data_IF_617496781313
#
_entry.id   IF_617496781313
#
_cell.length_a   1.000
_cell.length_b   1.000
_cell.length_c   1.000
_cell.angle_alpha   90.00
_cell.angle_beta   90.00
_cell.angle_gamma   90.00
#
_symmetry.space_group_name_H-M   'P 1'
#
loop_
_entity.id
_entity.type
_entity.pdbx_description
1 polymer ?
#
# COMPACT_ATOMS: atom_id res chain seq x y z
N UNK A 1 -28.75 37.69 -28.76
CA UNK A 1 -28.12 36.73 -29.71
C UNK A 1 -26.82 36.06 -29.23
N UNK A 2 -26.86 34.43 -29.10
CA UNK A 2 -26.30 33.67 -28.43
C UNK A 2 -25.41 33.38 -30.11
N UNK A 3 -23.97 33.43 -29.94
CA UNK A 3 -22.93 32.84 -30.47
C UNK A 3 -22.99 31.30 -30.34
N UNK A 4 -23.25 30.50 -30.96
CA UNK A 4 -22.84 29.45 -31.25
C UNK A 4 -21.47 28.92 -31.58
N UNK A 5 -20.26 29.18 -30.80
CA UNK A 5 -19.43 28.99 -31.15
C UNK A 5 -19.00 27.09 -31.33
N UNK A 6 -19.31 26.54 -32.41
CA UNK A 6 -18.99 25.35 -33.01
C UNK A 6 -17.49 25.09 -33.07
N UNK A 7 -16.41 24.10 -32.20
CA UNK A 7 -15.57 24.07 -32.17
C UNK A 7 -15.65 22.82 -32.23
N UNK A 8 -15.19 21.77 -33.00
CA UNK A 8 -14.63 20.58 -33.10
C UNK A 8 -15.24 19.41 -32.15
N UNK A 9 -16.37 19.37 -31.56
CA UNK A 9 -16.56 17.59 -30.60
C UNK A 9 -16.24 18.04 -29.32
N UNK A 10 -16.50 19.41 -28.88
CA UNK A 10 -15.95 19.37 -27.60
C UNK A 10 -16.91 20.12 -26.99
N UNK A 11 -18.32 20.05 -26.18
CA UNK A 11 -19.11 20.69 -25.69
C UNK A 11 -18.77 20.98 -24.29
N UNK A 12 -18.72 22.66 -23.84
CA UNK A 12 -18.40 22.91 -22.23
C UNK A 12 -19.59 22.91 -21.71
N UNK A 13 -20.06 22.05 -21.05
CA UNK A 13 -21.16 22.41 -20.15
C UNK A 13 -20.51 23.03 -18.72
N UNK A 14 -21.32 23.79 -18.21
CA UNK A 14 -20.81 24.47 -16.76
C UNK A 14 -21.01 23.16 -15.45
N UNK A 15 -20.09 22.97 -15.09
CA UNK A 15 -19.85 21.75 -14.20
C UNK A 15 -21.03 21.91 -13.14
N UNK A 16 -21.46 21.00 -12.97
CA UNK A 16 -22.62 21.29 -11.64
C UNK A 16 -22.32 20.01 -11.07
N UNK A 17 -21.93 20.52 -9.48
CA UNK A 17 -21.28 19.46 -8.57
C UNK A 17 -22.67 17.93 -8.50
N UNK A 18 -22.26 16.98 -8.23
CA UNK A 18 -22.87 16.31 -8.32
C UNK A 18 -24.12 15.97 -6.77
N UNK A 19 -25.14 16.39 -6.84
CA UNK A 19 -26.19 16.30 -6.19
C UNK A 19 -25.62 15.48 -5.14
N UNK A 20 -25.08 15.49 -3.64
CA UNK A 20 -25.04 15.22 -2.70
C UNK A 20 -25.83 14.06 -1.98
N UNK A 21 -26.30 13.20 -2.20
CA UNK A 21 -27.70 12.78 -1.16
C UNK A 21 -26.86 12.99 0.44
N UNK A 22 -28.08 13.22 0.95
CA UNK A 22 -27.81 13.07 2.88
C UNK A 22 -27.12 11.80 2.94
N UNK A 23 -27.30 10.20 2.36
CA UNK A 23 -26.40 9.17 2.49
C UNK A 23 -25.17 9.72 2.01
N UNK A 24 -24.43 10.18 1.16
CA UNK A 24 -23.24 10.82 0.76
C UNK A 24 -22.29 11.58 1.25
N UNK A 25 -23.25 12.38 2.17
CA UNK A 25 -22.19 12.83 3.04
C UNK A 25 -22.19 12.27 4.73
N UNK A 26 -22.82 10.80 4.98
CA UNK A 26 -22.73 10.65 6.13
C UNK A 26 -21.59 9.65 5.71
N UNK A 27 -21.73 8.62 4.73
CA UNK A 27 -21.00 7.47 4.78
C UNK A 27 -19.15 7.54 4.37
N UNK A 28 -18.60 8.81 4.71
CA UNK A 28 -17.38 9.20 4.77
C UNK A 28 -16.87 8.88 6.02
N UNK A 29 -17.94 9.73 6.87
CA UNK A 29 -18.06 9.75 8.38
C UNK A 29 -17.73 8.39 8.87
N UNK A 30 -18.93 7.35 8.48
CA UNK A 30 -19.17 6.16 8.91
C UNK A 30 -17.77 5.12 8.43
N UNK A 31 -17.27 5.53 7.61
CA UNK A 31 -16.57 4.33 7.21
C UNK A 31 -15.03 4.85 8.03
N UNK A 32 -15.13 6.52 8.40
CA UNK A 32 -14.46 6.81 8.87
C UNK A 32 -14.16 6.36 10.47
N UNK A 33 -15.29 6.45 11.03
CA UNK A 33 -15.46 5.58 12.66
C UNK A 33 -15.44 4.04 12.49
N UNK A 34 -15.50 3.30 11.54
CA UNK A 34 -15.93 1.97 11.58
C UNK A 34 -13.81 1.48 11.56
N UNK A 35 -13.11 1.98 10.83
CA UNK A 35 -11.79 2.01 11.28
C UNK A 35 -10.91 2.90 12.42
N UNK A 36 -11.75 3.42 13.18
CA UNK A 36 -10.86 3.43 14.45
C UNK A 36 -11.65 2.94 15.61
N UNK A 37 -13.00 2.27 15.52
CA UNK A 37 -13.62 1.24 16.14
C UNK A 37 -13.51 -0.19 15.73
N UNK A 38 -12.54 -0.27 14.86
CA UNK A 38 -11.58 -1.64 14.51
C UNK A 38 -13.24 -2.76 14.24
N UNK A 39 -13.68 -1.92 13.26
CA UNK A 39 -15.07 -2.78 12.97
C UNK A 39 -15.82 -2.68 13.69
N UNK A 40 -15.98 -2.65 14.50
CA UNK A 40 -17.52 -2.23 16.03
C UNK A 40 -18.38 -1.57 15.41
N UNK A 41 -19.43 -1.65 14.71
CA UNK A 41 -20.63 -1.17 14.33
C UNK A 41 -21.26 -0.63 15.29
N UNK A 42 -21.68 -1.22 16.32
CA UNK A 42 -22.76 -0.36 17.14
C UNK A 42 -21.93 0.40 17.74
N UNK A 43 -20.64 0.69 18.59
CA UNK A 43 -19.68 1.61 18.66
C UNK A 43 -19.26 2.70 17.44
N UNK A 44 -19.43 2.37 16.36
CA UNK A 44 -19.27 3.78 15.41
C UNK A 44 -20.40 4.47 15.08
N UNK A 45 -21.71 3.57 15.41
CA UNK A 45 -22.45 4.52 15.38
C UNK A 45 -23.25 5.15 16.57
N UNK A 46 -22.92 4.37 17.71
CA UNK A 46 -23.26 5.68 18.94
C UNK A 46 -21.66 6.65 19.03
N UNK A 47 -20.91 6.88 18.40
CA UNK A 47 -19.78 7.78 18.02
C UNK A 47 -20.56 8.53 17.12
N UNK A 48 -20.87 8.34 16.18
CA UNK A 48 -21.77 8.84 15.10
C UNK A 48 -23.16 9.78 15.34
N UNK A 49 -23.73 9.20 16.34
CA UNK A 49 -24.97 10.07 17.58
C UNK A 49 -24.37 10.90 18.09
N UNK A 50 -23.13 10.41 19.25
CA UNK A 50 -22.87 11.96 19.47
C UNK A 50 -22.09 12.73 18.61
N UNK A 51 -21.65 12.57 17.66
CA UNK A 51 -21.14 13.69 16.13
C UNK A 51 -22.43 14.59 15.91
N UNK A 52 -23.34 13.91 15.62
CA UNK A 52 -24.37 14.55 14.94
C UNK A 52 -25.26 15.30 16.64
N UNK A 53 -25.51 14.58 17.33
CA UNK A 53 -25.57 16.03 18.74
C UNK A 53 -24.46 16.97 18.72
N UNK A 54 -23.30 16.80 18.34
CA UNK A 54 -22.93 18.18 18.71
C UNK A 54 -22.88 19.20 17.00
N UNK A 55 -22.61 18.64 16.03
CA UNK A 55 -22.15 19.25 14.57
C UNK A 55 -23.74 18.99 13.33
N UNK A 56 -24.63 18.79 14.04
CA UNK A 56 -25.93 18.57 13.27
C UNK A 56 -25.72 17.84 12.35
N UNK A 57 -25.20 16.87 11.83
CA UNK A 57 -24.74 15.90 10.83
C UNK A 57 -26.44 15.60 9.82
N UNK A 58 -27.39 15.49 10.63
CA UNK A 58 -28.87 15.06 9.95
C UNK A 58 -29.52 15.48 10.36
N UNK A 59 -30.57 15.50 9.35
CA UNK A 59 -31.94 16.57 9.35
C UNK A 59 -32.76 16.15 10.12
N UNK A 60 -33.94 16.36 10.10
CA UNK A 60 -35.30 16.03 10.51
C UNK A 60 -36.17 15.04 9.77
N UNK A 61 -35.56 15.21 8.42
CA UNK A 61 -36.13 14.16 6.99
C UNK A 61 -35.17 13.09 6.94
N UNK A 62 -34.01 13.11 7.38
CA UNK A 62 -33.08 11.89 7.14
C UNK A 62 -32.08 11.87 8.17
N UNK A 63 -32.32 11.06 9.13
CA UNK A 63 -31.74 10.40 10.38
C UNK A 63 -30.99 9.75 10.50
N UNK A 64 -30.08 9.43 11.68
CA UNK A 64 -29.41 8.09 11.67
C UNK A 64 -29.30 6.95 11.29
N UNK A 65 -30.97 6.78 11.74
CA UNK A 65 -31.51 5.34 11.23
C UNK A 65 -32.17 5.28 10.00
N UNK A 66 -32.45 6.33 9.68
CA UNK A 66 -32.52 6.22 8.15
C UNK A 66 -31.49 5.75 7.02
N UNK A 67 -30.53 6.55 7.54
CA UNK A 67 -29.11 5.74 7.31
C UNK A 67 -28.75 4.39 7.43
N UNK A 68 -28.81 4.21 8.65
CA UNK A 68 -28.71 2.79 9.20
C UNK A 68 -29.66 1.93 8.32
N UNK A 69 -30.82 2.02 8.09
CA UNK A 69 -31.50 1.51 6.68
C UNK A 69 -31.15 1.62 5.27
N UNK A 70 -30.33 2.56 5.08
CA UNK A 70 -29.85 3.05 3.29
C UNK A 70 -28.38 1.73 3.52
N UNK A 71 -27.52 1.66 4.55
CA UNK A 71 -26.31 1.11 4.65
C UNK A 71 -26.86 -0.28 4.72
N UNK A 72 -28.14 -0.94 5.21
CA UNK A 72 -29.32 -2.27 4.94
C UNK A 72 -29.16 -2.88 3.16
N UNK A 73 -30.24 -1.24 3.38
CA UNK A 73 -30.78 -1.57 1.49
C UNK A 73 -29.56 -1.62 0.46
N UNK A 74 -28.59 -1.20 1.04
CA UNK A 74 -27.20 -0.95 -0.22
C UNK A 74 -26.57 -2.13 0.05
N UNK A 75 -26.72 -2.85 1.12
CA UNK A 75 -25.87 -4.37 1.52
C UNK A 75 -24.52 -3.59 1.64
N UNK A 76 -24.47 -3.08 2.36
CA UNK A 76 -23.18 -2.18 3.43
C UNK A 76 -23.05 -2.93 4.44
N UNK A 77 -24.11 -3.48 5.28
CA UNK A 77 -24.20 -3.97 6.73
C UNK A 77 -25.09 -5.19 6.73
N UNK A 78 -25.03 -6.19 7.36
CA UNK A 78 -25.86 -7.09 7.40
C UNK A 78 -26.46 -7.51 8.74
N UNK A 79 -27.16 -8.37 9.33
CA UNK A 79 -27.76 -8.70 10.50
C UNK A 79 -26.89 -10.32 10.30
N UNK A 80 -26.57 -10.72 11.57
CA UNK A 80 -25.62 -11.61 12.01
C UNK A 80 -25.98 -12.10 13.57
N UNK A 81 -26.88 -13.34 13.40
CA UNK A 81 -27.08 -14.09 14.94
C UNK A 81 -25.99 -14.47 15.18
N UNK A 82 -25.34 -14.10 16.39
CA UNK A 82 -24.41 -15.09 17.16
C UNK A 82 -24.96 -16.30 17.55
N UNK A 83 -24.27 -17.11 18.26
CA UNK A 83 -24.43 -18.42 18.44
C UNK A 83 -25.20 -18.73 19.87
N UNK A 84 -25.10 -17.56 20.67
CA UNK A 84 -25.24 -16.98 22.16
C UNK A 84 -26.88 -16.50 21.94
N UNK A 85 -27.48 -16.56 19.74
CA UNK A 85 -29.05 -15.98 20.13
C UNK A 85 -28.98 -14.76 19.77
N UNK A 86 -27.78 -13.76 20.44
CA UNK A 86 -28.03 -11.93 20.11
C UNK A 86 -28.03 -12.13 18.66
N UNK A 87 -28.48 -11.01 18.55
CA UNK A 87 -28.18 -10.33 16.79
C UNK A 87 -27.58 -9.24 16.97
N UNK A 88 -26.40 -9.39 15.83
CA UNK A 88 -25.44 -7.88 15.81
C UNK A 88 -25.87 -7.59 14.45
N UNK A 89 -25.32 -5.95 14.25
CA UNK A 89 -24.93 -5.57 12.57
C UNK A 89 -23.50 -6.03 12.39
N UNK A 90 -23.04 -6.69 11.24
CA UNK A 90 -21.64 -6.65 11.10
C UNK A 90 -21.65 -5.75 9.41
N UNK A 91 -20.51 -5.48 8.89
CA UNK A 91 -19.97 -4.83 7.93
C UNK A 91 -19.69 -5.90 6.80
N UNK A 92 -20.14 -5.78 5.44
CA UNK A 92 -19.78 -6.49 4.49
C UNK A 92 -18.47 -5.95 3.64
N UNK A 93 -18.16 -7.13 3.13
CA UNK A 93 -16.92 -7.21 2.14
C UNK A 93 -17.04 -6.11 1.02
N UNK A 94 -18.61 -5.57 1.04
CA UNK A 94 -18.76 -3.97 0.09
C UNK A 94 -18.12 -3.05 0.95
N UNK A 95 -18.26 -2.68 2.38
CA UNK A 95 -17.58 -1.92 3.27
C UNK A 95 -16.50 -2.36 3.50
N UNK A 96 -15.87 -3.13 3.68
CA UNK A 96 -14.79 -3.35 3.70
C UNK A 96 -13.62 -3.03 2.72
N UNK A 97 -13.95 -3.01 1.23
CA UNK A 97 -13.58 -2.48 0.18
C UNK A 97 -13.98 -1.00 0.07
N UNK A 98 -14.71 -0.40 0.21
CA UNK A 98 -15.39 1.44 0.68
C UNK A 98 -14.36 1.67 1.82
N UNK A 99 -13.89 0.90 2.62
CA UNK A 99 -13.09 1.81 3.47
C UNK A 99 -11.52 1.85 2.47
N UNK A 100 -11.29 0.76 2.07
CA UNK A 100 -10.04 0.50 1.62
C UNK A 100 -9.94 1.57 0.32
N UNK A 101 -10.97 1.71 -0.50
CA UNK A 101 -10.70 2.74 -1.22
C UNK A 101 -10.85 3.93 -0.81
N UNK A 102 -11.78 4.18 0.28
CA UNK A 102 -11.55 5.83 0.95
C UNK A 102 -10.33 5.91 1.43
N UNK A 103 -9.19 5.32 2.18
CA UNK A 103 -8.04 4.99 2.58
C UNK A 103 -6.90 5.59 1.37
N UNK A 104 -7.49 4.83 0.08
CA UNK A 104 -6.30 5.30 -1.00
C UNK A 104 -6.46 6.70 -1.25
N UNK A 105 -8.09 7.15 -1.40
CA UNK A 105 -8.50 8.32 -1.82
C UNK A 105 -7.56 9.78 -0.41
N UNK A 106 -7.70 9.24 0.65
CA UNK A 106 -7.50 10.07 1.00
C UNK A 106 -5.90 10.04 1.49
N UNK A 107 -5.39 9.14 1.26
CA UNK A 107 -3.37 9.37 1.43
C UNK A 107 -3.07 9.35 -0.06
N UNK A 108 -3.63 8.76 -1.34
CA UNK A 108 -3.08 9.12 -2.50
C UNK A 108 -4.01 10.23 -3.59
N UNK A 109 -5.21 10.49 -2.73
CA UNK A 109 -5.90 11.53 -3.87
C UNK A 109 -5.11 13.07 -3.84
N UNK A 110 -4.27 13.32 -3.26
CA UNK A 110 -3.65 14.06 -3.33
C UNK A 110 -2.26 14.17 -4.61
N UNK A 111 -1.53 12.98 -4.35
CA UNK A 111 -1.13 12.54 -5.24
C UNK A 111 -0.72 12.67 -6.87
N UNK A 112 -2.44 12.36 -7.09
CA UNK A 112 -3.09 12.54 -8.52
C UNK A 112 -2.83 14.30 -9.50
N UNK A 113 -2.76 15.14 -8.29
CA UNK A 113 -2.74 16.66 -8.70
C UNK A 113 -1.68 17.00 -9.01
N UNK A 114 -0.12 16.30 -7.92
CA UNK A 114 1.11 16.57 -8.31
C UNK A 114 1.57 15.66 -9.61
N UNK A 115 1.49 16.47 -10.71
CA UNK A 115 1.56 15.55 -12.36
C UNK A 115 1.97 14.09 -12.05
N UNK A 116 1.26 13.27 -13.20
CA UNK A 116 1.80 11.97 -13.47
C UNK A 116 3.52 12.13 -14.56
N UNK A 117 4.22 12.51 -13.33
CA UNK A 117 5.44 12.69 -13.78
C UNK A 117 5.82 11.08 -14.64
N UNK A 118 5.40 11.11 -16.29
CA UNK A 118 5.90 9.82 -16.95
C UNK A 118 7.65 10.18 -17.39
N UNK A 119 8.45 9.39 -15.90
CA UNK A 119 9.72 9.56 -16.16
C UNK A 119 9.94 8.38 -16.63
N UNK A 120 10.48 8.03 -18.12
CA UNK A 120 10.44 7.19 -19.14
C UNK A 120 11.94 6.83 -18.36
N UNK A 121 12.42 5.66 -18.02
CA UNK A 121 13.78 5.20 -17.65
C UNK A 121 14.24 4.71 -18.73
N UNK A 122 15.44 5.21 -19.14
CA UNK A 122 16.36 5.00 -20.35
C UNK A 122 17.00 3.80 -20.52
N UNK A 123 16.40 3.08 -19.37
CA UNK A 123 17.05 1.24 -19.99
C UNK A 123 16.04 0.34 -20.49
N UNK A 124 16.41 0.23 -21.82
CA UNK A 124 15.59 -0.58 -22.83
C UNK A 124 15.86 -1.88 -21.94
N UNK A 125 15.21 -3.16 -21.57
CA UNK A 125 15.39 -4.66 -20.95
C UNK A 125 14.49 -5.68 -21.67
N UNK A 126 14.69 -6.71 -21.78
CA UNK A 126 13.94 -8.09 -22.58
C UNK A 126 12.56 -8.21 -21.31
N UNK A 127 11.53 -7.39 -22.01
CA UNK A 127 10.27 -7.92 -20.93
C UNK A 127 8.97 -8.06 -22.24
N UNK A 128 7.63 -8.81 -21.51
CA UNK A 128 7.00 -9.01 -22.31
C UNK A 128 5.81 -7.78 -22.47
N UNK A 129 5.88 -6.42 -22.76
CA UNK A 129 4.96 -5.27 -23.10
C UNK A 129 5.63 -4.64 -23.95
N UNK A 130 4.92 -4.55 -24.72
CA UNK A 130 5.81 -3.77 -26.04
C UNK A 130 5.28 -2.37 -25.94
N UNK A 131 6.28 -1.06 -25.90
CA UNK A 131 6.13 0.26 -25.10
C UNK A 131 5.50 1.00 -26.84
N UNK A 132 5.52 0.15 -27.72
CA UNK A 132 5.40 1.08 -29.25
C UNK A 132 6.73 2.02 -29.34
N UNK A 133 7.65 1.93 -28.46
CA UNK A 133 9.15 3.11 -28.64
C UNK A 133 10.02 2.44 -29.77
N UNK A 134 10.43 2.19 -30.69
CA UNK A 134 10.88 2.18 -31.67
C UNK A 134 12.77 2.24 -31.38
N UNK A 135 13.50 1.14 -31.69
CA UNK A 135 14.94 1.73 -32.06
C UNK A 135 15.35 0.85 -32.76
N UNK A 136 16.79 0.94 -32.87
CA UNK A 136 17.39 0.49 -34.06
C UNK A 136 18.04 -1.25 -33.38
N UNK A 137 18.07 -1.91 -33.96
CA UNK A 137 18.79 -3.56 -33.76
C UNK A 137 20.36 -3.06 -33.06
N UNK A 138 20.24 -3.98 -32.19
CA UNK A 138 21.64 -4.29 -31.78
C UNK A 138 22.21 -5.45 -31.30
N UNK A 139 23.46 -6.03 -31.56
CA UNK A 139 23.87 -7.17 -31.42
C UNK A 139 23.73 -7.66 -30.23
N UNK A 140 22.70 -8.92 -30.44
CA UNK A 140 22.15 -9.45 -28.68
C UNK A 140 20.58 -8.94 -28.54
N UNK A 141 19.87 -8.23 -29.68
CA UNK A 141 18.41 -8.41 -28.85
C UNK A 141 17.64 -9.59 -29.43
N UNK A 142 16.71 -9.95 -28.91
CA UNK A 142 15.85 -11.20 -29.22
C UNK A 142 15.17 -11.04 -30.35
N UNK A 143 14.64 -11.88 -31.04
CA UNK A 143 14.39 -11.80 -32.48
C UNK A 143 13.03 -11.57 -32.28
N UNK A 144 12.37 -12.09 -31.69
CA UNK A 144 10.80 -11.91 -31.29
C UNK A 144 11.01 -10.23 -30.45
N UNK A 145 11.58 -9.52 -30.51
CA UNK A 145 11.81 -7.97 -30.46
C UNK A 145 11.49 -7.20 -31.74
N UNK A 146 12.13 -7.88 -32.96
CA UNK A 146 12.22 -6.93 -34.23
C UNK A 146 10.44 -7.02 -34.61
N UNK A 147 10.14 -5.56 -34.80
CA UNK A 147 9.40 -5.05 -35.37
C UNK A 147 9.33 -5.77 -36.85
N UNK A 148 8.70 -6.48 -37.36
CA UNK A 148 8.57 -6.79 -39.17
C UNK A 148 8.44 -5.53 -39.74
N UNK A 149 7.25 -4.87 -39.45
CA UNK A 149 6.43 -4.11 -40.52
C UNK A 149 7.38 -2.69 -40.32
N UNK A 150 8.01 -2.34 -39.47
CA UNK A 150 8.55 -1.43 -39.39
C UNK A 150 9.91 -1.53 -40.10
N UNK A 151 10.79 -2.69 -39.79
CA UNK A 151 12.07 -3.17 -40.64
C UNK A 151 11.77 -3.80 -41.85
N UNK A 152 10.45 -4.08 -42.68
CA UNK A 152 10.73 -3.64 -43.80
C UNK A 152 10.17 -2.88 -44.72
N UNK A 153 9.45 -1.57 -43.88
CA UNK A 153 9.25 -0.43 -44.24
C UNK A 153 11.04 0.28 -44.72
N UNK A 154 11.68 0.04 -43.51
CA UNK A 154 13.18 0.51 -43.53
C UNK A 154 14.00 0.05 -44.65
N UNK A 155 13.83 -1.41 -45.21
CA UNK A 155 14.50 -2.25 -46.16
C UNK A 155 13.80 -1.31 -47.60
N UNK A 156 12.38 -1.10 -47.46
CA UNK A 156 11.99 -0.51 -48.93
C UNK A 156 12.41 1.10 -48.87
N UNK A 157 12.56 1.87 -48.10
CA UNK A 157 12.47 2.98 -48.30
C UNK A 157 14.52 3.18 -48.15
N UNK A 158 15.06 2.24 -47.84
CA UNK A 158 16.78 2.09 -48.18
C UNK A 158 17.15 1.75 -49.19
N UNK A 159 16.66 0.70 -49.70
CA UNK A 159 16.57 -0.20 -51.10
C UNK A 159 16.00 -0.33 -52.11
N UNK A 160 14.83 0.24 -52.06
CA UNK A 160 13.77 0.64 -53.02
C UNK A 160 12.76 -0.64 -53.39
N UNK A 161 11.83 -0.20 -54.25
CA UNK A 161 11.04 -1.01 -54.11
C UNK A 161 11.30 -2.78 -55.34
N UNK A 162 11.80 -2.24 -56.18
CA UNK A 162 11.98 -2.90 -57.64
C UNK A 162 13.33 -4.73 -56.77
N UNK A 163 14.05 -4.47 -56.02
CA UNK A 163 14.90 -5.95 -55.43
C UNK A 163 15.07 -5.40 -53.76
N UNK A 164 13.76 -6.37 -53.19
CA UNK A 164 13.87 -6.64 -51.50
C UNK A 164 15.16 -7.24 -51.43
N UNK A 165 16.10 -6.00 -50.36
CA UNK A 165 17.01 -6.68 -48.96
C UNK A 165 16.91 -6.51 -48.11
N UNK A 166 16.98 -6.95 -47.15
CA UNK A 166 16.95 -6.63 -45.42
C UNK A 166 18.19 -6.99 -44.93
N UNK A 167 18.54 -5.73 -44.52
CA UNK A 167 20.08 -5.72 -43.70
C UNK A 167 19.78 -5.83 -42.71
N UNK A 168 21.08 -5.93 -41.63
CA UNK A 168 20.89 -5.32 -40.18
C UNK A 168 20.57 -4.07 -39.82
N UNK A 169 21.16 -3.21 -40.67
CA UNK A 169 20.75 -1.64 -40.14
C UNK A 169 19.53 -1.56 -40.43
N UNK A 170 17.98 -2.21 -41.94
CA UNK A 170 16.74 -2.18 -41.32
C UNK A 170 16.04 -2.57 -40.06
N UNK A 171 16.72 -3.25 -39.47
CA UNK A 171 16.30 -3.94 -38.61
C UNK A 171 15.83 -2.98 -37.45
N UNK A 172 14.46 -3.18 -37.06
CA UNK A 172 13.69 -2.39 -36.20
C UNK A 172 13.13 -3.05 -34.74
N UNK A 173 13.56 -2.89 -33.62
CA UNK A 173 13.25 -3.85 -32.52
C UNK A 173 12.13 -2.93 -31.66
N UNK A 174 11.23 -3.50 -30.76
CA UNK A 174 10.35 -2.39 -30.38
C UNK A 174 11.16 -3.08 -28.93
N UNK A 175 11.55 -1.58 -28.52
CA UNK A 175 11.67 -1.61 -26.83
C UNK A 175 10.67 -2.26 -26.16
N UNK A 176 11.03 -3.22 -25.05
CA UNK A 176 10.13 -4.00 -24.41
C UNK A 176 10.60 -3.72 -22.90
N UNK A 177 9.59 -3.04 -21.75
CA UNK A 177 9.91 -2.52 -20.42
C UNK A 177 9.49 -3.91 -19.96
N UNK A 178 10.85 -3.87 -18.72
CA UNK A 178 10.93 -4.74 -17.86
C UNK A 178 9.87 -4.38 -17.05
N UNK A 179 8.33 -4.85 -16.69
CA UNK A 179 7.53 -5.08 -15.52
C UNK A 179 8.14 -5.46 -14.68
N UNK A 180 9.25 -5.02 -13.82
CA UNK A 180 10.08 -5.77 -12.74
C UNK A 180 8.74 -6.30 -11.83
N UNK A 181 8.09 -7.14 -11.63
CA UNK A 181 7.21 -7.47 -10.76
C UNK A 181 8.17 -7.78 -9.62
N UNK A 182 7.28 -6.99 -8.35
CA UNK A 182 7.70 -6.52 -6.67
C UNK A 182 6.48 -7.59 -5.90
N UNK A 183 7.85 -8.13 -4.91
CA UNK A 183 7.32 -8.78 -3.68
C UNK A 183 7.29 -8.12 -2.54
N UNK A 184 6.25 -7.54 -1.82
CA UNK A 184 6.35 -6.66 -1.00
C UNK A 184 5.46 -6.91 0.57
N UNK A 185 6.47 -7.59 1.36
CA UNK A 185 5.84 -7.64 3.01
C UNK A 185 5.40 -6.46 3.59
N UNK A 186 4.46 -6.19 4.29
CA UNK A 186 4.12 -4.73 5.28
C UNK A 186 4.14 -5.78 6.42
N UNK A 187 4.92 -5.09 7.21
CA UNK A 187 4.84 -5.55 8.61
C UNK A 187 4.06 -4.11 9.35
N UNK A 188 3.13 -4.73 10.86
CA UNK A 188 2.85 -3.86 11.08
C UNK A 188 2.67 -4.13 13.01
N UNK A 189 3.62 -3.07 13.91
CA UNK A 189 3.63 -3.54 14.66
C UNK A 189 2.26 -2.91 15.29
N UNK A 190 2.00 -4.01 16.26
CA UNK A 190 0.61 -4.43 17.18
C UNK A 190 0.71 -4.06 19.05
N UNK A 191 2.00 -3.44 19.21
CA UNK A 191 2.27 -3.82 20.75
C UNK A 191 1.77 -2.72 21.62
N UNK A 192 1.72 -2.65 22.71
CA UNK A 192 0.91 -1.29 23.11
C UNK A 192 1.17 -0.31 22.92
N UNK A 193 2.72 -0.24 22.86
CA UNK A 193 2.88 1.12 22.65
C UNK A 193 2.57 1.73 21.36
N UNK A 194 1.83 1.44 20.32
CA UNK A 194 0.97 1.64 19.29
C UNK A 194 -0.35 2.32 20.03
N UNK A 195 -0.93 2.51 20.97
CA UNK A 195 -1.92 3.12 21.66
C UNK A 195 -1.30 3.65 22.79
N UNK A 196 -0.03 3.87 23.15
CA UNK A 196 0.24 4.64 24.60
C UNK A 196 0.72 6.38 24.51
N UNK A 197 0.36 6.58 25.58
CA UNK A 197 0.15 8.41 25.71
C UNK A 197 -0.30 9.08 25.24
N UNK A 198 -1.86 8.65 25.16
CA UNK A 198 -3.26 9.40 24.18
C UNK A 198 -2.97 9.46 22.39
N UNK A 199 -1.76 9.37 22.11
CA UNK A 199 -1.78 8.54 20.49
C UNK A 199 -2.25 7.81 20.03
N UNK A 200 -3.30 7.65 19.27
CA UNK A 200 -3.88 6.61 18.51
C UNK A 200 -2.59 6.47 17.19
N UNK A 201 -1.78 5.78 17.13
CA UNK A 201 -0.94 5.27 15.81
C UNK A 201 -1.34 4.27 15.12
N UNK A 202 -2.01 3.03 15.84
CA UNK A 202 -2.42 2.03 14.96
C UNK A 202 -3.61 2.19 14.01
N UNK A 203 -4.39 3.28 13.88
CA UNK A 203 -5.74 3.58 13.26
C UNK A 203 -4.78 4.71 11.62
N UNK A 204 -3.74 5.43 11.61
CA UNK A 204 -2.86 5.73 10.53
C UNK A 204 -1.91 4.56 9.46
N UNK A 205 -1.61 3.52 10.72
CA UNK A 205 -1.02 2.44 10.34
C UNK A 205 -1.55 1.67 9.71
N UNK A 206 -3.04 1.32 10.38
CA UNK A 206 -4.36 0.51 9.55
C UNK A 206 -4.51 1.33 7.93
N UNK A 207 -5.12 2.71 7.92
CA UNK A 207 -5.61 3.52 6.71
C UNK A 207 -4.22 3.21 5.88
N UNK A 208 -3.19 3.42 5.99
CA UNK A 208 -1.74 3.30 4.79
C UNK A 208 -1.82 1.39 4.42
N UNK A 209 -2.16 0.54 5.68
CA UNK A 209 -1.71 -0.34 5.07
C UNK A 209 -2.94 -1.03 3.91
N UNK A 210 -4.60 -0.58 4.12
CA UNK A 210 -5.53 -0.79 3.45
C UNK A 210 -5.11 0.37 2.31
N UNK A 211 -4.89 1.43 2.20
CA UNK A 211 -4.34 2.13 1.24
C UNK A 211 -2.96 1.18 -0.07
N UNK A 212 -2.17 0.90 0.67
CA UNK A 212 -1.30 0.31 0.10
C UNK A 212 -1.51 -0.85 -0.94
N UNK A 213 -2.64 -1.70 -0.34
CA UNK A 213 -3.78 -2.62 -0.60
C UNK A 213 -4.54 -2.64 -1.54
N UNK A 214 -4.65 -1.40 -1.55
CA UNK A 214 -6.03 -1.01 -2.49
C UNK A 214 -4.90 -0.80 -3.74
N UNK A 215 -4.08 -0.27 -3.83
CA UNK A 215 -3.11 0.54 -4.97
C UNK A 215 -2.81 -0.73 -5.80
N UNK A 216 -2.00 -1.85 -4.83
CA UNK A 216 -1.22 -2.65 -5.43
C UNK A 216 -2.25 -3.66 -5.89
N UNK A 217 -3.26 -3.96 -5.52
CA UNK A 217 -3.99 -4.88 -6.26
C UNK A 217 -5.04 -4.49 -7.47
N UNK A 218 -4.86 -3.16 -7.15
CA UNK A 218 -5.70 -2.18 -8.57
C UNK A 218 -4.93 -1.99 -9.24
N UNK A 219 -3.55 -1.27 -9.12
CA UNK A 219 -2.80 -1.12 -10.02
C UNK A 219 -1.68 -1.67 -10.63
N UNK A 220 -0.98 -2.76 -9.56
CA UNK A 220 0.13 -3.46 -10.35
C UNK A 220 -0.78 -5.02 -9.82
N UNK A 221 -0.89 -5.62 -10.15
CA UNK A 221 -2.05 -6.81 -10.06
C UNK A 221 -0.93 -8.13 -10.65
N UNK A 222 0.39 -8.11 -11.06
CA UNK A 222 1.58 -8.56 -10.80
C UNK A 222 2.50 -8.24 -9.60
N UNK A 223 2.23 -7.69 -9.08
CA UNK A 223 3.05 -7.29 -7.77
C UNK A 223 2.32 -8.11 -6.37
N UNK A 224 2.92 -8.66 -5.48
CA UNK A 224 2.39 -9.54 -4.75
C UNK A 224 2.45 -8.56 -2.74
N UNK A 225 1.62 -8.29 -2.13
CA UNK A 225 1.28 -7.86 -1.15
C UNK A 225 1.21 -9.13 0.07
N UNK A 226 2.11 -9.20 0.58
CA UNK A 226 1.69 -9.91 1.99
C UNK A 226 1.52 -9.18 3.38
N UNK A 227 0.73 -9.58 4.49
CA UNK A 227 0.79 -8.11 5.01
C UNK A 227 1.09 -9.45 6.49
N UNK A 228 1.57 -9.16 7.47
CA UNK A 228 1.87 -9.48 8.97
C UNK A 228 1.97 -8.36 9.64
N UNK A 229 1.21 -9.00 11.17
CA UNK A 229 1.47 -8.42 12.48
C UNK A 229 2.46 -9.04 13.34
N UNK A 230 2.66 -7.76 14.02
CA UNK A 230 3.91 -8.54 15.19
C UNK A 230 4.01 -7.49 16.46
N UNK A 231 3.88 -8.91 17.50
CA UNK A 231 3.78 -8.15 18.87
C UNK A 231 4.54 -9.41 19.37
N UNK A 232 4.37 -9.92 20.44
CA UNK A 232 5.22 -10.76 21.26
C UNK A 232 6.09 -11.97 20.20
N UNK A 233 4.89 -12.54 19.34
CA UNK A 233 5.16 -13.40 17.65
C UNK A 233 4.86 -12.31 16.68
N UNK A 234 4.97 -13.27 15.36
CA UNK A 234 4.37 -12.49 14.55
C UNK A 234 3.51 -13.81 13.78
N UNK A 235 2.34 -13.19 12.86
CA UNK A 235 1.57 -14.02 12.58
C UNK A 235 1.37 -13.32 11.13
N UNK A 236 0.91 -13.90 10.04
CA UNK A 236 -0.10 -12.92 8.77
C UNK A 236 -1.09 -13.04 8.50
N UNK A 237 -1.80 -11.84 8.56
CA UNK A 237 -3.00 -11.60 7.88
C UNK A 237 -3.56 -11.45 6.91
N UNK A 238 -4.80 -11.37 5.99
CA UNK A 238 -5.41 -10.91 5.21
C UNK A 238 -5.85 -9.66 4.99
N UNK A 239 -5.99 -9.03 3.88
CA UNK A 239 -6.28 -7.73 3.79
C UNK A 239 -7.44 -7.45 4.24
N UNK A 240 -8.62 -8.70 4.03
CA UNK A 240 -9.72 -8.18 4.42
C UNK A 240 -9.45 -7.81 6.09
N UNK A 241 -8.78 -8.38 6.73
CA UNK A 241 -8.22 -8.41 8.47
C UNK A 241 -8.23 -7.04 8.91
N UNK A 242 -7.63 -6.10 7.77
CA UNK A 242 -7.29 -4.72 8.34
C UNK A 242 -8.08 -4.03 9.01
N UNK A 243 -9.11 -3.74 8.53
CA UNK A 243 -10.00 -3.11 9.39
C UNK A 243 -10.67 -3.35 10.72
N UNK A 244 -10.70 -4.74 11.15
CA UNK A 244 -10.34 -5.10 12.71
C UNK A 244 -9.27 -5.06 13.25
N UNK A 245 -7.99 -5.09 12.76
CA UNK A 245 -6.94 -4.68 13.57
C UNK A 245 -6.87 -3.95 14.81
N UNK A 246 -6.56 -4.46 16.24
CA UNK A 246 -6.56 -4.55 17.47
C UNK A 246 -5.13 -4.09 18.01
N UNK A 247 -4.97 -3.48 18.83
CA UNK A 247 -3.36 -3.49 19.67
C UNK A 247 -3.95 -4.21 20.93
N UNK A 248 -3.25 -5.09 20.93
CA UNK A 248 -3.01 -6.03 22.23
C UNK A 248 -2.21 -5.57 23.22
N UNK A 249 -2.26 -6.19 24.09
CA UNK A 249 -0.98 -5.79 25.41
C UNK A 249 -0.02 -6.82 25.26
N UNK A 250 0.78 -6.81 23.85
CA UNK A 250 1.76 -7.38 23.25
C UNK A 250 3.24 -6.48 23.48
N UNK A 251 4.67 -7.19 23.60
CA UNK A 251 5.67 -6.53 23.36
C UNK A 251 5.99 -6.64 22.18
N UNK A 252 7.38 -5.33 21.74
CA UNK A 252 7.43 -5.66 20.66
C UNK A 252 8.85 -6.85 19.77
N UNK A 253 8.09 -7.69 19.91
CA UNK A 253 9.06 -8.33 18.87
C UNK A 253 9.46 -8.64 17.60
N UNK A 254 9.98 -7.75 17.27
CA UNK A 254 10.45 -7.02 15.66
C UNK A 254 11.75 -8.45 14.99
N UNK A 255 12.06 -8.91 15.60
CA UNK A 255 13.10 -10.53 15.61
C UNK A 255 11.90 -11.60 14.56
N UNK A 256 10.82 -11.61 15.73
CA UNK A 256 10.30 -12.62 14.93
C UNK A 256 9.24 -11.85 13.98
N UNK A 257 9.05 -10.76 13.89
CA UNK A 257 8.57 -10.29 12.48
C UNK A 257 9.36 -10.34 11.06
N UNK A 258 10.46 -9.87 11.17
CA UNK A 258 11.30 -10.27 10.61
C UNK A 258 12.12 -11.73 9.70
N UNK A 259 12.12 -12.88 11.00
CA UNK A 259 12.12 -13.79 10.17
C UNK A 259 10.74 -14.11 9.83
N UNK A 260 9.81 -13.93 10.12
CA UNK A 260 8.43 -14.80 8.90
C UNK A 260 8.10 -13.44 7.93
N UNK A 261 8.34 -12.65 8.11
CA UNK A 261 8.82 -11.38 6.15
C UNK A 261 9.74 -12.07 5.62
N UNK A 262 10.88 -12.48 6.16
CA UNK A 262 12.27 -13.49 4.95
C UNK A 262 11.72 -14.39 4.71
N UNK A 263 11.05 -15.35 5.57
CA UNK A 263 10.65 -16.59 5.42
C UNK A 263 9.32 -16.67 4.02
N UNK A 264 8.38 -16.00 4.07
CA UNK A 264 7.44 -15.25 3.19
C UNK A 264 8.08 -15.06 2.08
N UNK A 265 8.98 -14.11 1.79
CA UNK A 265 10.14 -13.44 0.53
C UNK A 265 10.81 -14.56 -0.01
N UNK A 266 10.99 -15.23 0.81
CA UNK A 266 11.63 -16.69 -0.09
C UNK A 266 11.19 -17.37 -0.81
N UNK A 267 10.14 -17.93 -0.34
CA UNK A 267 8.69 -18.42 -1.20
C UNK A 267 8.40 -18.17 -2.43
N UNK A 268 8.75 -16.55 -2.80
CA UNK A 268 8.06 -15.57 -3.59
C UNK A 268 9.40 -15.75 -4.83
N UNK A 269 8.72 -15.92 -5.68
CA UNK A 269 9.51 -16.09 -7.12
C UNK A 269 9.78 -14.49 -7.90
N UNK A 270 9.11 -13.97 -7.34
CA UNK A 270 9.54 -12.31 -8.20
C UNK A 270 10.89 -12.42 -7.45
N UNK A 271 12.17 -11.46 -8.13
CA UNK A 271 12.95 -11.14 -8.54
C UNK A 271 13.00 -10.03 -7.38
N UNK A 272 12.61 -8.89 -7.46
CA UNK A 272 12.29 -8.07 -6.39
C UNK A 272 11.69 -7.91 -5.11
N UNK A 273 12.36 -8.28 -4.20
CA UNK A 273 12.13 -8.27 -2.44
C UNK A 273 11.81 -6.72 -1.93
N UNK A 274 11.13 -6.94 -0.87
CA UNK A 274 10.89 -5.61 0.10
C UNK A 274 10.37 -6.04 1.14
N UNK A 275 10.58 -5.28 2.26
CA UNK A 275 10.09 -5.20 3.67
C UNK A 275 9.26 -3.58 4.02
N UNK A 276 8.39 -3.67 3.83
CA UNK A 276 8.14 -2.27 4.99
C UNK A 276 7.67 -2.57 6.36
N UNK A 277 8.04 -1.84 7.28
CA UNK A 277 8.30 -2.10 8.59
C UNK A 277 7.39 -0.92 9.39
N UNK A 278 6.43 -0.59 9.70
CA UNK A 278 5.60 0.16 10.55
C UNK A 278 5.46 -0.44 11.79
N UNK A 279 6.17 0.92 12.69
CA UNK A 279 6.41 0.23 14.04
C UNK A 279 6.74 2.05 14.91
N UNK A 280 6.26 2.23 16.34
CA UNK A 280 7.11 2.72 16.79
C UNK A 280 8.31 3.10 17.25
N UNK A 281 9.06 1.83 16.62
CA UNK A 281 10.18 1.75 16.75
C UNK A 281 11.19 0.74 18.33
N UNK A 282 11.04 0.53 19.38
CA UNK A 282 11.28 0.08 19.92
C UNK A 282 10.81 -1.63 20.50
N UNK A 283 11.99 -2.15 20.42
CA UNK A 283 12.21 -3.30 20.25
C UNK A 283 12.14 -3.83 21.74
N UNK A 284 11.26 -4.63 22.74
CA UNK A 284 11.53 -5.01 23.93
C UNK A 284 11.04 -6.62 23.95
N UNK A 285 11.10 -7.19 22.93
CA UNK A 285 10.80 -8.38 23.39
C UNK A 285 11.33 -9.66 22.38
N UNK A 286 12.47 -11.14 22.77
CA UNK A 286 12.54 -11.70 21.50
C UNK A 286 12.56 -13.22 22.30
N UNK A 287 12.23 -13.88 21.71
CA UNK A 287 11.77 -15.30 21.31
C UNK A 287 13.04 -16.03 21.58
N UNK A 288 13.50 -16.71 22.35
CA UNK A 288 14.76 -17.82 22.72
C UNK A 288 14.59 -18.91 22.46
N UNK A 289 15.63 -19.92 22.43
CA UNK A 289 15.55 -20.92 21.55
C UNK A 289 14.88 -22.31 22.47
N UNK A 290 14.71 -21.82 23.48
CA UNK A 290 14.06 -22.91 24.57
C UNK A 290 12.66 -22.32 24.31
N UNK A 291 12.63 -22.19 23.81
CA UNK A 291 10.35 -21.38 23.33
C UNK A 291 10.30 -20.38 24.71
N UNK A 292 11.02 -20.01 25.62
CA UNK A 292 10.46 -19.11 26.16
C UNK A 292 10.67 -17.58 25.60
N UNK A 293 10.10 -16.16 26.16
CA UNK A 293 10.12 -14.96 26.03
C UNK A 293 11.29 -13.68 26.84
N UNK A 294 12.73 -13.61 26.39
CA UNK A 294 13.09 -12.77 27.13
C UNK A 294 12.76 -10.99 26.79
N UNK A 295 11.99 -10.59 27.89
CA UNK A 295 11.39 -9.31 27.82
C UNK A 295 11.85 -7.98 28.17
N UNK A 296 12.24 -6.72 27.86
CA UNK A 296 12.78 -5.53 28.97
C UNK A 296 11.87 -4.63 28.36
N UNK A 297 11.11 -4.11 29.13
CA UNK A 297 10.33 -3.01 28.91
C UNK A 297 11.17 -1.60 29.10
N UNK A 298 12.48 -1.51 30.03
CA UNK A 298 13.06 -0.64 30.57
C UNK A 298 13.97 -0.15 29.48
N UNK A 299 13.69 1.06 28.85
CA UNK A 299 14.74 1.13 27.59
C UNK A 299 15.15 0.23 26.49
N UNK A 300 16.15 0.49 25.61
CA UNK A 300 16.51 -0.27 24.72
C UNK A 300 17.49 -0.85 25.52
N UNK A 301 17.26 -2.52 25.15
CA UNK A 301 17.86 -3.94 25.83
C UNK A 301 18.79 -3.95 24.46
N UNK A 302 20.31 -3.88 24.80
CA UNK A 302 21.77 -4.27 24.24
C UNK A 302 21.33 -6.00 23.26
N UNK A 303 21.00 -6.67 24.01
CA UNK A 303 20.84 -7.94 23.67
C UNK A 303 19.60 -8.41 22.68
N UNK A 304 18.49 -7.26 22.73
CA UNK A 304 17.20 -7.89 21.99
C UNK A 304 17.48 -6.56 20.83
N UNK A 305 18.73 -5.88 20.87
CA UNK A 305 18.88 -4.57 19.89
C UNK A 305 20.39 -5.27 18.79
N UNK A 306 20.64 -6.45 19.80
CA UNK A 306 21.59 -6.76 18.86
C UNK A 306 21.21 -8.16 18.03
N UNK A 307 20.11 -8.48 18.18
CA UNK A 307 19.31 -9.67 17.52
C UNK A 307 18.64 -9.02 16.25
N UNK A 308 17.75 -7.61 16.52
CA UNK A 308 17.82 -7.29 15.44
C UNK A 308 18.36 -6.87 14.53
N UNK A 309 19.78 -6.36 14.97
CA UNK A 309 20.76 -5.92 14.07
C UNK A 309 21.34 -7.24 13.54
N UNK A 310 21.20 -8.51 13.85
CA UNK A 310 21.95 -9.72 13.42
C UNK A 310 20.63 -10.29 12.21
N UNK A 311 19.29 -9.85 12.40
CA UNK A 311 18.04 -9.56 11.56
C UNK A 311 18.02 -9.21 9.88
N UNK A 312 18.11 -7.69 10.14
CA UNK A 312 18.65 -6.41 9.58
C UNK A 312 19.67 -6.77 8.47
N UNK A 313 20.94 -7.26 8.86
CA UNK A 313 22.54 -7.75 8.33
C UNK A 313 21.83 -9.03 7.35
N UNK A 314 21.21 -9.88 8.09
CA UNK A 314 20.74 -11.52 7.34
C UNK A 314 19.57 -10.79 5.91
N UNK A 315 18.62 -9.68 6.07
CA UNK A 315 17.69 -9.37 5.32
C UNK A 315 18.42 -8.99 4.04
N UNK A 316 19.84 -8.23 4.43
CA UNK A 316 20.41 -7.72 3.37
C UNK A 316 21.34 -8.86 2.83
N UNK A 317 21.56 -9.86 2.98
CA UNK A 317 22.47 -10.92 2.45
C UNK A 317 21.82 -11.83 1.55
N UNK A 318 20.05 -11.50 1.63
CA UNK A 318 19.20 -11.69 0.74
C UNK A 318 18.69 -11.44 -0.25
N UNK A 319 19.58 -9.57 0.13
CA UNK A 319 18.96 -8.54 -1.00
C UNK A 319 17.75 -8.09 -0.94
N UNK A 320 17.28 -8.27 0.17
CA UNK A 320 15.79 -8.04 0.61
C UNK A 320 15.69 -6.35 1.64
N UNK A 321 15.75 -5.18 0.98
CA UNK A 321 16.04 -4.02 1.96
C UNK A 321 14.29 -3.75 2.21
N UNK A 322 14.81 -3.40 3.62
CA UNK A 322 13.72 -3.28 4.77
C UNK A 322 13.34 -1.10 4.67
N UNK A 323 12.37 -0.77 4.62
CA UNK A 323 11.92 0.52 4.74
C UNK A 323 11.10 0.49 6.04
N UNK A 324 11.70 1.07 6.82
CA UNK A 324 11.21 1.15 8.53
C UNK A 324 10.58 3.05 8.24
N UNK A 325 9.28 2.62 8.27
CA UNK A 325 8.59 3.62 8.45
C UNK A 325 7.85 4.13 10.41
N UNK A 326 9.24 4.85 10.90
CA UNK A 326 8.64 5.32 12.16
C UNK A 326 7.68 6.22 12.63
N UNK A 327 6.54 6.10 13.52
CA UNK A 327 5.64 6.94 13.85
C UNK A 327 6.25 7.90 15.03
N UNK A 328 7.03 7.46 15.55
CA UNK A 328 7.44 8.18 16.55
C UNK A 328 8.58 8.99 16.82
N UNK A 329 9.06 10.23 17.42
CA UNK A 329 9.60 11.39 17.51
C UNK A 329 11.02 11.03 18.67
N UNK A 330 10.93 9.93 19.48
CA UNK A 330 12.30 9.42 20.29
C UNK A 330 13.12 9.44 19.42
N UNK A 331 14.24 11.00 20.53
CA UNK A 331 16.05 10.56 19.77
C UNK A 331 16.53 8.94 20.36
N UNK A 332 16.17 8.42 20.98
CA UNK A 332 16.49 6.75 21.14
C UNK A 332 16.63 5.79 20.23
N UNK A 333 15.09 5.91 20.32
CA UNK A 333 14.40 5.37 18.97
C UNK A 333 14.85 5.28 17.87
N UNK A 334 15.52 7.22 17.68
CA UNK A 334 16.12 7.20 16.39
C UNK A 334 17.32 6.25 15.77
N UNK A 335 18.20 6.65 16.88
CA UNK A 335 19.38 6.09 17.02
C UNK A 335 19.60 4.78 16.73
N UNK A 336 18.68 3.88 17.27
CA UNK A 336 18.16 2.40 16.86
C UNK A 336 17.97 2.04 15.78
N UNK A 337 17.24 2.77 14.81
CA UNK A 337 16.57 2.66 13.65
C UNK A 337 17.65 3.09 12.73
N UNK A 338 18.66 4.08 13.04
CA UNK A 338 19.42 4.39 12.35
C UNK A 338 20.52 3.61 12.31
N UNK A 339 21.02 2.46 13.33
CA UNK A 339 21.96 1.29 13.16
C UNK A 339 21.47 0.33 12.38
N UNK A 340 19.69 0.33 12.54
CA UNK A 340 19.08 -1.28 12.28
C UNK A 340 19.35 -0.63 10.50
N UNK A 341 19.32 0.34 10.22
CA UNK A 341 19.10 0.52 8.75
C UNK A 341 20.41 0.52 7.78
N UNK A 342 21.81 1.14 8.63
CA UNK A 342 23.23 0.82 7.87
C UNK A 342 22.83 -0.51 7.89
N UNK A 343 22.58 -1.35 9.40
CA UNK A 343 22.86 -3.28 9.19
C UNK A 343 22.44 -3.63 7.95
N UNK A 344 20.82 -3.40 7.39
CA UNK A 344 20.32 -3.68 6.35
C UNK A 344 20.72 -2.52 4.90
N UNK A 345 20.94 -1.66 4.92
CA UNK A 345 21.87 -0.85 4.04
C UNK A 345 19.96 -0.32 3.06
N UNK A 346 18.95 -0.32 3.94
CA UNK A 346 17.93 -0.21 4.27
C UNK A 346 17.21 1.52 3.85
N UNK A 347 16.59 1.69 4.72
CA UNK A 347 15.37 2.92 4.27
C UNK A 347 15.08 3.49 5.82
N UNK A 348 15.37 4.40 6.05
CA UNK A 348 14.18 4.87 7.63
C UNK A 348 13.56 6.34 7.19
N UNK A 349 12.38 6.19 7.61
CA UNK A 349 11.79 7.32 7.57
C UNK A 349 11.05 8.20 8.86
N UNK A 350 11.04 9.39 9.26
CA UNK A 350 10.92 9.47 10.32
C UNK A 350 9.68 10.55 10.06
N UNK A 351 8.65 9.74 10.79
CA UNK A 351 6.95 10.81 9.86
C UNK A 351 6.06 10.71 11.26
N UNK A 352 5.57 12.44 11.58
CA UNK A 352 4.54 12.10 12.10
C UNK A 352 3.24 10.96 11.24
N UNK A 353 1.90 11.61 12.32
CA UNK A 353 0.75 10.08 12.07
C UNK A 353 0.18 11.15 10.31
N UNK A 354 0.67 12.46 10.46
CA UNK A 354 0.14 13.04 8.54
C UNK A 354 1.14 12.71 7.93
N UNK A 355 1.48 12.22 6.34
CA UNK A 355 2.29 11.86 6.15
C UNK A 355 3.39 10.40 5.49
N UNK A 356 2.53 9.64 6.57
CA UNK A 356 3.11 8.32 6.29
C UNK A 356 2.98 7.52 5.36
N UNK A 357 1.58 8.01 4.36
CA UNK A 357 0.82 7.41 3.64
C UNK A 357 1.84 7.60 1.88
N UNK A 358 1.88 9.10 2.25
CA UNK A 358 2.85 9.82 0.92
C UNK A 358 3.88 8.85 1.09
N UNK A 359 4.89 9.16 1.74
CA UNK A 359 6.02 8.23 2.23
C UNK A 359 6.77 6.94 1.76
N UNK A 360 5.27 5.92 2.28
CA UNK A 360 5.26 4.24 1.61
C UNK A 360 4.78 4.67 0.19
N UNK A 361 3.99 5.15 -0.64
CA UNK A 361 4.08 5.74 -1.85
C UNK A 361 5.05 5.80 -2.81
N UNK A 362 5.82 6.97 -2.19
CA UNK A 362 6.69 7.11 -3.13
C UNK A 362 8.29 6.48 -2.94
N UNK A 363 8.27 5.37 -1.84
CA UNK A 363 9.43 4.59 -1.64
C UNK A 363 9.30 3.36 -2.43
N UNK A 364 7.99 2.97 -2.28
CA UNK A 364 7.14 1.78 -3.22
C UNK A 364 7.32 2.40 -4.88
N UNK A 365 7.08 3.13 -5.13
CA UNK A 365 7.28 3.33 -6.59
C UNK A 365 9.00 3.80 -7.05
N UNK A 366 9.36 4.19 -5.93
CA UNK A 366 10.88 4.11 -5.99
C UNK A 366 11.57 2.61 -6.38
N UNK A 367 11.47 1.85 -5.48
CA UNK A 367 12.14 1.08 -4.94
C UNK A 367 11.78 0.22 -6.60
N UNK A 368 10.14 0.07 -6.78
CA UNK A 368 9.63 -0.37 -8.01
C UNK A 368 10.21 -0.62 -9.47
N UNK A 369 10.81 0.82 -9.41
CA UNK A 369 11.40 1.05 -10.73
C UNK A 369 13.25 0.97 -10.58
N UNK A 370 13.32 0.60 -9.50
CA UNK A 370 14.77 0.09 -9.57
C UNK A 370 15.07 -1.35 -9.50
N UNK A 371 16.23 -1.45 -10.61
CA UNK A 371 16.76 -2.67 -10.52
C UNK A 371 17.44 -3.40 -9.33
N UNK A 372 17.21 -4.44 -8.38
CA UNK A 372 17.72 -4.79 -7.54
C UNK A 372 18.77 -5.61 -8.42
N UNK A 373 20.33 -5.14 -8.67
CA UNK A 373 21.20 -5.85 -8.90
C UNK A 373 21.49 -6.84 -7.73
#
# INVERSE_FOLDING_TARGET
MKSNVNASGFQFTKYEAPFQTPFDKLFPIFKELITHTSGDFDEAIDWMRQLDEEYQLTTPEYTIDDFIEDLKKKGYIREEVKPDGSGGMIITAKTERAIRQHALEQIFGNLNKAGSGNHKTKQSGKGDEHTGDLRAFQFGDAVEQISLTESLKNAQVNNGIGEFKLTEQDLVVEDTHHKSQMSTVLMIDISHSMILYGEDRITPAKKVAMALAELITTRYPKDTLDILVFGNDAWTIQIKDLPYLQVGPYHTNTVAGLQLAMDILRRKRNTNKQIFMITDGKPSCVREKNGEYYMNSNGLDQYIVEKCYNQAAQARKLHIPITTFMIARDPYLQKFVNYFTEANQGKAFYTGLKGLGEMIFEDYETNRKKRIR
#
